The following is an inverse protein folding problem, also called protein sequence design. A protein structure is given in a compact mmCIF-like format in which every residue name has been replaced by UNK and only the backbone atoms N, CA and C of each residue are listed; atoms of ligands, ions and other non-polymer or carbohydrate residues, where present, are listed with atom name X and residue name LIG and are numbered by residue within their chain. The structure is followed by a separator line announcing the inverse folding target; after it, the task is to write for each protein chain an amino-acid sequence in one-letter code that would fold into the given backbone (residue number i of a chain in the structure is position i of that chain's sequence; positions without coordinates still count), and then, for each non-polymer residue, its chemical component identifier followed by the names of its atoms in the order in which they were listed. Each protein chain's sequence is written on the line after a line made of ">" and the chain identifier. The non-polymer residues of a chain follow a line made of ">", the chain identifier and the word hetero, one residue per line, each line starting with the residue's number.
data_IF_886532094820
#
_entry.id   IF_886532094820
#
_cell.length_a   1.000
_cell.length_b   1.000
_cell.length_c   1.000
_cell.angle_alpha   90.00
_cell.angle_beta   90.00
_cell.angle_gamma   90.00
#
_symmetry.space_group_name_H-M   'P 1'
#
loop_
_entity.id
_entity.type
_entity.pdbx_description
1 polymer ?
#
# COMPACT_ATOMS: atom_id res chain seq x y z
N UNK A 1 4.86 -58.85 -1.90
CA UNK A 1 3.20 -58.37 -0.91
C UNK A 1 3.80 -58.35 0.39
N UNK A 2 4.10 -56.21 0.14
CA UNK A 2 3.13 -55.72 0.31
C UNK A 2 3.02 -55.25 1.85
N UNK A 3 3.34 -53.84 2.37
CA UNK A 3 3.54 -53.21 3.05
C UNK A 3 4.22 -51.97 3.38
N UNK A 4 4.35 -51.16 2.70
CA UNK A 4 4.90 -49.73 3.10
C UNK A 4 5.04 -48.90 2.05
N UNK A 5 3.76 -48.37 1.56
CA UNK A 5 3.76 -47.58 0.78
C UNK A 5 2.37 -46.66 1.25
N UNK A 6 2.46 -45.66 1.80
CA UNK A 6 1.73 -44.43 2.23
C UNK A 6 2.34 -43.42 3.57
N UNK A 7 3.32 -42.98 3.58
CA UNK A 7 3.21 -41.49 3.97
C UNK A 7 4.41 -40.84 3.31
N UNK A 8 4.27 -40.52 2.37
CA UNK A 8 5.14 -39.64 1.42
C UNK A 8 4.38 -38.84 0.32
N UNK A 9 4.07 -37.99 0.88
CA UNK A 9 2.61 -37.00 -0.28
C UNK A 9 1.69 -35.61 0.63
N UNK A 10 2.69 -35.19 1.32
CA UNK A 10 1.14 -34.28 1.87
C UNK A 10 1.81 -33.43 2.88
N UNK A 11 3.25 -32.94 2.69
CA UNK A 11 3.89 -32.02 3.38
C UNK A 11 4.59 -31.00 2.48
N UNK A 12 4.24 -31.00 1.56
CA UNK A 12 4.96 -30.05 0.21
C UNK A 12 4.27 -29.03 -0.28
N UNK A 13 3.23 -28.32 0.71
CA UNK A 13 3.07 -26.51 0.18
C UNK A 13 3.66 -25.77 1.04
N UNK A 14 4.68 -25.84 1.62
CA UNK A 14 5.21 -24.67 2.22
C UNK A 14 5.78 -23.73 1.41
N UNK A 15 4.93 -22.50 0.91
CA UNK A 15 5.55 -21.62 0.83
C UNK A 15 6.73 -21.30 0.13
N UNK A 16 6.80 -21.60 -1.49
CA UNK A 16 7.26 -20.90 -2.55
C UNK A 16 7.15 -19.06 -2.11
N UNK A 17 7.91 -18.84 -0.98
CA UNK A 17 7.71 -17.12 -1.48
C UNK A 17 8.72 -16.71 -2.57
N UNK A 18 8.18 -17.46 -4.04
CA UNK A 18 8.93 -16.88 -5.47
C UNK A 18 8.53 -15.03 -5.44
N UNK A 19 8.64 -13.99 -4.82
CA UNK A 19 8.11 -12.96 -4.85
C UNK A 19 8.38 -12.13 -6.83
N UNK A 20 8.31 -13.07 -7.17
CA UNK A 20 7.70 -12.72 -8.76
C UNK A 20 6.71 -11.16 -8.54
N UNK A 21 6.80 -10.09 -8.97
CA UNK A 21 5.87 -8.72 -9.34
C UNK A 21 4.88 -9.55 -9.52
N UNK A 22 3.79 -10.09 -9.23
CA UNK A 22 2.64 -10.30 -9.28
C UNK A 22 1.76 -9.86 -7.85
N UNK A 23 0.63 -9.00 -8.63
CA UNK A 23 0.06 -8.85 -7.09
C UNK A 23 -0.82 -10.89 -6.32
N UNK A 24 -1.23 -10.14 -5.38
CA UNK A 24 -1.87 -11.57 -4.81
C UNK A 24 -3.58 -11.80 -5.04
N UNK A 25 -4.09 -12.85 -5.09
CA UNK A 25 -5.51 -13.08 -4.82
C UNK A 25 -5.65 -12.79 -3.19
N UNK A 26 -6.98 -12.08 -2.73
CA UNK A 26 -7.11 -12.01 -1.21
C UNK A 26 -8.61 -12.35 -0.89
N UNK A 27 -8.36 -12.72 0.25
CA UNK A 27 -10.38 -12.94 0.36
C UNK A 27 -10.60 -11.51 0.99
N UNK A 28 -11.73 -10.89 0.94
CA UNK A 28 -12.58 -10.25 1.09
C UNK A 28 -12.66 -10.08 2.33
N UNK A 29 -13.19 -9.42 3.30
CA UNK A 29 -13.85 -9.15 4.76
C UNK A 29 -13.99 -10.47 5.35
N UNK A 30 -15.29 -10.85 4.98
CA UNK A 30 -16.33 -12.09 4.56
C UNK A 30 -15.72 -13.20 4.35
N UNK A 31 -14.33 -13.70 4.05
CA UNK A 31 -13.72 -14.53 3.22
C UNK A 31 -14.60 -15.23 2.27
N UNK A 32 -15.62 -14.97 1.77
CA UNK A 32 -16.41 -15.75 0.82
C UNK A 32 -15.59 -14.88 -0.96
N UNK A 33 -15.17 -13.94 -0.91
CA UNK A 33 -14.98 -13.38 -2.40
C UNK A 33 -13.63 -13.64 -2.70
N UNK A 34 -12.97 -13.85 -3.67
CA UNK A 34 -11.12 -13.55 -4.25
C UNK A 34 -11.40 -12.16 -4.94
N UNK A 35 -10.55 -11.57 -4.49
CA UNK A 35 -10.39 -10.05 -4.95
C UNK A 35 -8.56 -10.10 -5.73
N UNK A 36 -8.09 -9.65 -6.53
CA UNK A 36 -6.97 -9.09 -6.79
C UNK A 36 -6.63 -7.97 -6.26
N UNK A 37 -5.15 -8.40 -5.26
CA UNK A 37 -4.56 -7.05 -5.29
C UNK A 37 -2.86 -6.47 -5.51
N UNK A 38 -3.29 -5.53 -6.19
CA UNK A 38 -1.91 -5.41 -7.00
C UNK A 38 -0.65 -4.63 -5.97
N UNK A 39 -1.17 -4.51 -4.83
CA UNK A 39 -0.30 -4.08 -3.55
C UNK A 39 -0.70 -4.46 -2.24
N UNK A 40 -0.34 -5.84 -1.92
CA UNK A 40 -0.98 -6.43 -0.76
C UNK A 40 0.00 -5.75 0.40
N UNK A 41 -0.80 -5.30 1.61
CA UNK A 41 -0.32 -4.85 2.35
C UNK A 41 -0.89 -5.74 3.57
N UNK A 42 -0.14 -6.19 4.81
CA UNK A 42 -0.85 -6.63 5.92
C UNK A 42 -1.61 -6.27 6.56
N UNK A 43 -2.19 -5.01 6.73
CA UNK A 43 -3.30 -4.11 7.27
C UNK A 43 -4.40 -3.90 6.11
N UNK A 44 -4.47 -4.08 5.43
CA UNK A 44 -5.61 -3.61 4.35
C UNK A 44 -6.35 -4.92 4.10
N UNK A 45 -7.54 -4.33 4.11
CA UNK A 45 -8.86 -5.36 4.05
C UNK A 45 -10.05 -4.93 3.01
N UNK A 46 -10.50 -6.08 2.52
CA UNK A 46 -11.55 -5.36 1.23
C UNK A 46 -12.91 -5.82 1.62
N UNK A 47 -13.45 -5.53 0.69
CA UNK A 47 -15.06 -5.46 0.56
C UNK A 47 -15.61 -5.57 -1.00
N UNK A 48 -16.49 -6.68 -1.50
CA UNK A 48 -17.06 -6.84 -2.65
C UNK A 48 -18.10 -6.42 -2.60
N UNK A 49 -19.08 -5.51 -3.22
CA UNK A 49 -20.42 -5.99 -3.31
C UNK A 49 -20.85 -6.21 -4.55
N UNK A 50 -20.51 -7.07 -5.52
CA UNK A 50 -20.87 -7.28 -6.59
C UNK A 50 -20.81 -8.80 -6.81
N UNK A 51 -21.47 -9.67 -7.44
CA UNK A 51 -21.30 -11.07 -7.32
C UNK A 51 -19.98 -11.60 -7.62
N UNK A 52 -19.99 -12.63 -7.48
CA UNK A 52 -19.24 -14.07 -7.55
C UNK A 52 -19.07 -15.10 -8.02
N UNK A 53 -18.22 -15.55 -8.98
CA UNK A 53 -18.30 -16.64 -9.73
C UNK A 53 -18.32 -18.12 -8.95
N UNK A 54 -18.65 -18.86 -9.49
CA UNK A 54 -18.58 -20.73 -8.91
C UNK A 54 -17.17 -20.88 -8.33
N UNK A 55 -16.58 -20.23 -8.94
CA UNK A 55 -15.04 -20.65 -7.80
C UNK A 55 -14.31 -18.99 -6.86
N UNK A 56 -15.41 -18.82 -6.47
CA UNK A 56 -15.48 -17.49 -5.15
C UNK A 56 -14.76 -16.60 -5.72
N UNK A 57 -14.55 -16.16 -7.39
CA UNK A 57 -13.49 -14.86 -7.60
C UNK A 57 -14.59 -13.22 -7.66
N UNK A 58 -14.94 -12.65 -7.58
CA UNK A 58 -15.72 -11.19 -7.61
C UNK A 58 -15.59 -11.17 -9.10
N UNK A 59 -16.62 -11.19 -9.95
CA UNK A 59 -16.96 -11.06 -10.80
C UNK A 59 -18.37 -10.14 -11.20
N UNK A 60 -18.61 -9.19 -12.39
CA UNK A 60 -19.62 -8.67 -12.52
C UNK A 60 -19.75 -6.75 -12.36
N UNK A 61 -20.62 -6.20 -12.23
CA UNK A 61 -20.71 -4.79 -11.74
C UNK A 61 -20.39 -4.71 -10.21
N UNK A 62 -20.04 -4.27 -9.64
CA UNK A 62 -20.00 -3.86 -8.27
C UNK A 62 -18.86 -2.60 -7.82
N UNK A 63 -19.03 -2.86 -6.35
CA UNK A 63 -17.82 -1.51 -5.43
C UNK A 63 -16.52 -2.68 -4.92
N UNK A 64 -15.77 -2.22 -5.12
CA UNK A 64 -15.05 -2.53 -3.87
C UNK A 64 -14.46 -1.88 -3.03
N UNK A 65 -14.24 -2.03 -1.63
CA UNK A 65 -14.14 -0.70 -0.45
C UNK A 65 -12.86 -1.56 -0.18
N UNK A 66 -11.46 -0.96 0.27
CA UNK A 66 -10.43 -1.33 0.90
C UNK A 66 -10.03 -0.29 2.15
N UNK A 67 -10.02 -1.05 2.82
CA UNK A 67 -10.14 -0.24 4.73
C UNK A 67 -8.54 -0.42 4.85
N UNK A 68 -8.33 0.46 5.98
CA UNK A 68 -7.08 0.15 6.63
C UNK A 68 -7.64 -0.45 7.90
N UNK A 69 -6.98 -1.25 8.60
CA UNK A 69 -7.54 -2.36 9.71
C UNK A 69 -6.27 -2.44 10.75
N UNK A 70 -7.02 -1.20 11.77
CA UNK A 70 -5.93 -0.90 12.86
C UNK A 70 -5.83 -2.48 13.92
N UNK A 71 -4.70 -3.12 14.55
CA UNK A 71 -5.12 -4.03 15.27
C UNK A 71 -4.65 -3.71 16.71
N UNK A 72 -5.09 -3.76 17.78
CA UNK A 72 -4.46 -3.43 19.21
C UNK A 72 -3.33 -4.40 19.05
N UNK A 73 -2.62 -3.88 19.63
CA UNK A 73 -1.01 -4.73 20.42
C UNK A 73 -1.15 -4.81 22.07
N UNK A 74 -1.91 -6.42 22.08
CA UNK A 74 -2.27 -6.31 23.95
C UNK A 74 -1.26 -6.39 24.71
N UNK A 75 -0.28 -5.22 25.13
CA UNK A 75 0.95 -5.26 25.47
C UNK A 75 0.71 -6.25 26.94
N UNK A 76 1.41 -7.20 26.95
CA UNK A 76 1.81 -8.20 27.69
C UNK A 76 2.63 -9.52 27.45
N UNK A 77 2.96 -9.92 26.41
CA UNK A 77 3.27 -11.09 25.72
C UNK A 77 3.45 -10.56 24.38
N UNK A 78 4.67 -11.35 23.95
CA UNK A 78 5.26 -11.09 22.31
C UNK A 78 5.03 -12.59 21.68
N UNK A 79 3.85 -12.29 21.21
CA UNK A 79 3.17 -13.75 20.75
C UNK A 79 1.86 -13.22 19.95
N UNK A 80 2.80 -12.68 18.24
CA UNK A 80 1.17 -12.22 17.25
C UNK A 80 0.32 -13.48 17.48
N UNK A 81 -0.82 -13.18 18.24
CA UNK A 81 -2.36 -13.92 18.08
C UNK A 81 -2.59 -13.73 16.48
N UNK A 82 -2.65 -14.42 15.52
CA UNK A 82 -3.48 -14.50 14.50
C UNK A 82 -5.21 -13.82 14.61
N UNK A 83 -5.49 -13.36 15.54
CA UNK A 83 -6.79 -12.85 15.71
C UNK A 83 -6.54 -11.60 16.91
N UNK A 84 -5.22 -10.69 16.47
CA UNK A 84 -5.41 -9.46 17.05
C UNK A 84 -6.94 -9.03 16.86
N UNK A 85 -7.82 -8.37 17.86
CA UNK A 85 -8.73 -8.03 18.18
C UNK A 85 -8.81 -6.22 16.97
N UNK A 86 -9.42 -6.28 15.59
CA UNK A 86 -9.31 -4.83 15.14
C UNK A 86 -10.43 -3.67 16.16
N UNK A 87 -9.34 -3.18 16.44
CA UNK A 87 -9.50 -1.75 17.09
C UNK A 87 -10.78 -0.66 16.42
N UNK A 88 -10.73 -0.52 15.10
CA UNK A 88 -11.10 0.27 14.01
C UNK A 88 -10.63 -0.16 12.52
N UNK A 89 -11.56 -0.07 11.71
CA UNK A 89 -11.20 -0.08 10.23
C UNK A 89 -11.78 1.31 9.79
N UNK A 90 -10.57 2.21 8.93
CA UNK A 90 -10.74 3.19 8.19
C UNK A 90 -11.13 3.02 6.59
N UNK A 91 -11.59 3.41 5.84
CA UNK A 91 -12.00 3.57 4.71
C UNK A 91 -10.89 4.00 4.11
N UNK A 92 -10.17 3.23 2.77
CA UNK A 92 -8.73 4.08 2.48
C UNK A 92 -9.64 4.42 0.53
N UNK A 93 -10.31 3.55 0.32
CA UNK A 93 -10.83 3.98 -1.25
C UNK A 93 -12.40 3.11 -1.50
N UNK A 94 -12.78 3.09 -2.60
CA UNK A 94 -13.89 2.38 -3.15
C UNK A 94 -13.69 2.45 -4.72
N UNK A 95 -13.75 1.47 -5.37
CA UNK A 95 -13.47 1.74 -6.59
C UNK A 95 -14.73 0.97 -7.43
N UNK A 96 -15.98 1.58 -8.28
CA UNK A 96 -17.34 1.00 -8.67
C UNK A 96 -16.35 0.74 -10.53
N UNK A 97 -16.36 -0.63 -10.71
CA UNK A 97 -16.60 -0.58 -11.92
C UNK A 97 -16.39 -2.71 -12.31
N UNK A 98 -16.50 -3.11 -13.11
CA UNK A 98 -16.72 -4.35 -13.59
C UNK A 98 -15.14 -5.45 -13.44
N UNK A 99 -15.62 -6.37 -12.64
CA UNK A 99 -14.83 -7.47 -12.32
C UNK A 99 -14.62 -9.20 -13.32
N UNK A 100 -13.35 -9.20 -13.62
CA UNK A 100 -13.49 -10.89 -14.15
C UNK A 100 -12.59 -11.44 -13.74
N UNK A 101 -13.15 -12.55 -13.04
CA UNK A 101 -12.11 -13.41 -12.06
C UNK A 101 -11.08 -12.30 -10.86
N UNK A 102 -12.11 -11.41 -10.48
CA UNK A 102 -11.51 -11.26 -9.62
C UNK A 102 -10.70 -9.95 -9.89
N UNK A 103 -10.39 -9.15 -11.00
CA UNK A 103 -9.83 -8.59 -11.60
C UNK A 103 -10.64 -7.40 -11.94
N UNK A 104 -10.38 -5.94 -11.95
CA UNK A 104 -11.56 -4.93 -12.48
C UNK A 104 -10.61 -5.11 -14.18
N UNK A 105 -11.99 -4.81 -14.95
CA UNK A 105 -11.85 -5.06 -16.56
C UNK A 105 -12.42 -3.93 -17.15
N UNK A 106 -12.04 -2.83 -17.80
CA UNK A 106 -12.79 -1.96 -18.54
C UNK A 106 -12.64 -0.56 -17.69
N UNK A 107 -13.55 0.45 -17.73
CA UNK A 107 -13.80 1.54 -16.91
C UNK A 107 -14.44 1.29 -15.39
N UNK A 108 -13.32 2.33 -14.71
CA UNK A 108 -13.67 2.22 -13.17
C UNK A 108 -13.41 3.81 -13.14
N UNK A 109 -14.59 3.66 -11.91
CA UNK A 109 -14.30 4.79 -11.15
C UNK A 109 -14.05 4.50 -9.34
N UNK A 110 -13.24 5.55 -9.29
CA UNK A 110 -12.66 5.38 -7.82
C UNK A 110 -13.04 6.71 -6.94
N UNK A 111 -13.62 6.43 -5.44
CA UNK A 111 -13.67 7.90 -4.47
C UNK A 111 -13.18 7.25 -3.71
N UNK A 112 -11.76 8.41 -3.42
CA UNK A 112 -11.01 8.51 -2.35
C UNK A 112 -11.76 8.30 -0.90
N UNK A 113 -10.89 8.52 0.14
CA UNK A 113 -11.30 8.82 1.20
C UNK A 113 -11.88 9.62 1.91
N UNK A 114 -11.55 10.97 1.22
CA UNK A 114 -12.05 12.42 0.96
C UNK A 114 -13.33 12.84 0.37
N UNK A 115 -13.49 11.68 -0.47
CA UNK A 115 -15.20 11.34 -1.03
C UNK A 115 -15.22 12.19 -2.67
N UNK A 116 -13.86 12.44 -2.99
CA UNK A 116 -13.13 13.11 -3.95
C UNK A 116 -12.98 11.87 -5.05
N UNK A 117 -13.68 12.06 -6.50
CA UNK A 117 -14.37 11.18 -7.67
C UNK A 117 -12.82 11.56 -8.69
N UNK A 118 -12.44 10.34 -9.42
CA UNK A 118 -12.05 9.78 -10.09
C UNK A 118 -12.44 8.74 -11.46
N UNK A 119 -11.92 8.97 -12.58
CA UNK A 119 -11.65 7.90 -13.93
C UNK A 119 -11.16 7.04 -14.08
N UNK A 120 -10.55 5.79 -14.06
CA UNK A 120 -9.81 5.20 -15.05
C UNK A 120 -10.09 4.17 -15.83
N UNK A 121 -9.26 3.25 -16.17
CA UNK A 121 -9.11 1.79 -17.84
C UNK A 121 -8.42 1.18 -16.98
N UNK A 122 -8.76 0.35 -16.74
CA UNK A 122 -8.59 -1.36 -16.17
C UNK A 122 -8.21 -2.20 -17.28
N UNK A 123 -7.49 -3.13 -17.44
CA UNK A 123 -6.93 -4.08 -18.69
C UNK A 123 -6.34 -5.14 -17.53
N UNK A 124 -7.46 -6.50 -17.33
CA UNK A 124 -7.02 -7.47 -16.31
C UNK A 124 -6.41 -7.15 -15.22
N UNK A 125 -6.81 -6.14 -14.25
CA UNK A 125 -6.46 -5.45 -13.23
C UNK A 125 -5.36 -4.37 -13.23
N UNK A 126 -4.90 -4.54 -14.28
CA UNK A 126 -3.78 -3.65 -14.34
C UNK A 126 -4.20 -2.05 -14.55
N UNK A 127 -3.86 -0.82 -14.22
CA UNK A 127 -4.33 0.47 -14.41
C UNK A 127 -3.95 0.67 -16.19
N UNK A 128 -4.71 1.05 -16.90
CA UNK A 128 -4.06 1.26 -18.72
C UNK A 128 -4.16 2.35 -18.90
N UNK A 129 -4.68 3.21 -18.00
CA UNK A 129 -4.87 4.92 -18.37
C UNK A 129 -4.74 5.59 -17.17
N UNK A 130 -4.13 6.87 -16.99
CA UNK A 130 -4.12 7.99 -15.63
C UNK A 130 -5.46 8.52 -15.68
N UNK A 131 -5.56 8.42 -14.39
CA UNK A 131 -7.07 8.80 -13.90
C UNK A 131 -7.03 9.83 -13.59
N UNK A 132 -8.26 10.59 -14.30
CA UNK A 132 -8.91 12.31 -14.63
C UNK A 132 -10.10 12.20 -13.35
N UNK A 133 -9.68 13.67 -13.05
CA UNK A 133 -10.79 13.82 -11.84
C UNK A 133 -12.24 13.67 -12.62
N UNK A 134 -13.01 13.88 -11.62
CA UNK A 134 -14.54 13.48 -11.60
C UNK A 134 -15.17 12.42 -12.36
N UNK A 135 -16.70 12.90 -12.64
CA UNK A 135 -17.65 11.40 -12.87
C UNK A 135 -16.77 10.84 -14.42
N UNK A 136 -17.46 9.46 -14.46
CA UNK A 136 -16.61 8.39 -16.05
C UNK A 136 -17.64 9.83 -16.94
N UNK A 137 -17.64 10.38 -18.20
CA UNK A 137 -17.95 10.68 -19.17
C UNK A 137 -19.01 10.01 -19.64
N UNK A 138 -20.61 10.26 -20.29
CA UNK A 138 -21.47 9.46 -20.71
C UNK A 138 -21.12 9.13 -21.84
N UNK A 139 -20.54 8.18 -21.84
CA UNK A 139 -20.46 7.50 -23.15
C UNK A 139 -21.89 6.64 -23.64
N UNK A 140 -22.07 6.44 -24.90
CA UNK A 140 -23.16 6.42 -25.60
C UNK A 140 -23.53 4.31 -25.26
N UNK A 141 -22.72 3.60 -24.58
CA UNK A 141 -22.30 2.64 -24.28
C UNK A 141 -23.46 2.35 -23.10
N UNK A 142 -23.70 3.36 -22.16
CA UNK A 142 -24.57 3.29 -20.54
C UNK A 142 -26.23 4.18 -21.29
N UNK A 143 -26.34 4.36 -22.46
CA UNK A 143 -27.60 4.62 -22.87
C UNK A 143 -28.33 3.80 -22.95
N UNK A 144 -27.22 2.82 -24.23
CA UNK A 144 -28.50 1.48 -24.15
C UNK A 144 -28.57 0.44 -23.62
N UNK A 145 -27.90 0.40 -22.19
CA UNK A 145 -27.93 -0.16 -21.22
C UNK A 145 -29.05 -0.10 -20.33
N UNK A 146 -29.70 1.28 -20.16
CA UNK A 146 -30.85 1.99 -19.41
C UNK A 146 -32.02 1.64 -20.23
N UNK A 147 -32.05 1.12 -21.64
CA UNK A 147 -32.99 0.96 -22.17
C UNK A 147 -33.05 -0.58 -22.25
N UNK A 148 -32.48 -1.67 -21.91
CA UNK A 148 -32.36 -2.87 -21.95
C UNK A 148 -32.97 -3.30 -20.70
N UNK A 149 -32.47 -2.67 -19.24
CA UNK A 149 -33.31 -3.17 -17.96
C UNK A 149 -34.17 -2.59 -17.01
N UNK A 150 -35.60 -2.07 -18.34
CA UNK A 150 -36.66 -1.91 -17.84
C UNK A 150 -37.61 -3.26 -17.86
N UNK A 151 -37.02 -4.12 -17.12
CA UNK A 151 -37.90 -5.24 -16.89
C UNK A 151 -37.88 -5.82 -15.44
N UNK A 152 -38.42 -5.92 -14.46
CA UNK A 152 -38.92 -7.00 -13.53
C UNK A 152 -38.06 -6.46 -12.42
N UNK A 153 -38.55 -5.92 -11.32
CA UNK A 153 -39.04 -6.03 -9.95
C UNK A 153 -37.94 -5.86 -8.68
N UNK A 154 -37.65 -4.79 -8.48
CA UNK A 154 -37.12 -4.49 -6.94
C UNK A 154 -38.05 -4.44 -5.88
N UNK A 155 -38.21 -5.58 -4.99
CA UNK A 155 -38.86 -5.60 -3.80
C UNK A 155 -37.38 -4.73 -2.81
N UNK A 156 -37.71 -3.72 -1.69
CA UNK A 156 -37.29 -3.16 -0.61
C UNK A 156 -36.76 -4.13 0.63
N UNK A 157 -35.78 -4.33 0.64
CA UNK A 157 -35.48 -4.53 1.81
C UNK A 157 -35.57 -3.75 3.31
N UNK A 158 -36.25 -4.20 4.09
CA UNK A 158 -36.45 -3.46 5.31
C UNK A 158 -35.76 -3.08 6.41
N UNK A 159 -35.50 -1.69 7.03
CA UNK A 159 -35.15 -1.52 8.78
C UNK A 159 -35.11 -2.41 9.61
N UNK A 160 -34.16 -2.21 10.45
CA UNK A 160 -34.16 -2.62 12.13
C UNK A 160 -35.03 -3.32 12.82
N UNK A 161 -34.56 -4.00 13.59
CA UNK A 161 -34.88 -4.83 14.54
C UNK A 161 -36.14 -4.56 15.78
N UNK A 162 -36.66 -5.09 16.87
CA UNK A 162 -37.75 -4.72 16.54
C UNK A 162 -38.51 -4.05 18.30
N UNK A 163 -39.44 -3.34 17.98
CA UNK A 163 -40.31 -3.35 19.46
C UNK A 163 -41.56 -3.31 19.43
N UNK A 164 -41.80 -4.06 20.12
CA UNK A 164 -43.32 -5.39 21.13
C UNK A 164 -44.72 -4.73 20.04
N UNK A 165 -45.53 -5.87 19.82
CA UNK A 165 -47.03 -5.16 19.25
C UNK A 165 -47.76 -5.83 20.31
N UNK A 166 -48.46 -4.99 20.85
CA UNK A 166 -50.00 -5.58 21.39
C UNK A 166 -50.81 -5.15 20.44
N UNK A 167 -51.83 -6.69 20.75
CA UNK A 167 -52.98 -6.69 20.28
C UNK A 167 -53.96 -5.82 18.87
N UNK A 168 -54.74 -7.10 18.20
CA UNK A 168 -55.10 -7.21 16.77
C UNK A 168 -56.69 -5.80 17.77
N UNK A 169 -57.42 -5.52 16.63
CA UNK A 169 -58.78 -6.31 15.83
C UNK A 169 -59.79 -5.74 15.45
N UNK A 170 -59.93 -6.27 13.95
CA UNK A 170 -61.16 -5.99 13.58
C UNK A 170 -62.09 -4.70 13.45
N UNK A 171 -62.77 -4.12 12.53
CA UNK A 171 -63.53 -4.40 10.73
C UNK A 171 -64.20 -3.45 10.17
N UNK A 172 -64.95 -3.59 9.50
CA UNK A 172 -64.26 -2.51 8.00
C UNK A 172 -65.40 -1.75 7.67
N UNK A 173 -65.25 -0.98 6.32
CA UNK A 173 -66.51 -0.43 5.43
C UNK A 173 -67.10 0.61 5.62
N UNK A 174 -66.97 1.78 4.76
CA UNK A 174 -67.98 2.89 3.97
C UNK A 174 -69.36 2.53 3.96
N UNK A 175 -70.08 3.33 3.79
CA UNK A 175 -70.03 4.59 2.92
C UNK A 175 -70.17 5.72 3.10
N UNK A 176 -70.81 6.76 1.72
CA UNK A 176 -71.87 8.14 1.46
C UNK A 176 -71.98 9.30 2.40
N UNK A 177 -72.40 10.27 1.34
CA UNK A 177 -71.95 11.67 2.25
C UNK A 177 -73.32 12.79 2.05
N UNK A 178 -73.35 13.75 2.90
CA UNK A 178 -74.00 15.51 2.56
C UNK A 178 -74.69 15.72 3.72
N UNK A 179 -74.00 16.75 4.52
CA UNK A 179 -74.47 18.23 4.81
C UNK A 179 -76.38 18.26 5.78
N UNK A 180 -76.40 19.91 5.93
CA UNK A 180 -75.78 20.46 6.85
C UNK A 180 -76.62 21.39 8.02
N UNK A 181 -75.89 22.07 8.95
CA UNK A 181 -76.32 23.08 9.53
C UNK A 181 -75.50 23.39 10.73
N UNK A 182 -75.06 25.01 10.87
CA UNK A 182 -75.57 26.04 11.73
C UNK A 182 -75.46 25.56 13.30
N UNK A 183 -74.64 26.29 14.21
CA UNK A 183 -74.18 27.54 14.48
C UNK A 183 -74.07 27.53 15.58
N UNK A 184 -72.42 28.88 16.00
CA UNK A 184 -71.90 29.42 16.85
C UNK A 184 -72.98 29.65 18.13
N UNK A 185 -72.67 30.15 19.49
CA UNK A 185 -71.50 31.66 19.80
C UNK A 185 -70.62 31.39 20.73
N UNK A 186 -69.45 32.43 20.38
CA UNK A 186 -68.82 32.87 21.87
C UNK A 186 -68.10 32.08 23.04
N UNK A 187 -66.97 32.60 23.52
CA UNK A 187 -65.95 34.05 23.62
C UNK A 187 -65.30 33.90 24.54
N UNK A 188 -63.92 34.26 24.75
CA UNK A 188 -62.96 34.56 25.45
C UNK A 188 -61.53 34.75 25.26
N UNK A 189 -60.67 36.13 24.66
CA UNK A 189 -60.03 36.80 25.12
C UNK A 189 -58.47 36.26 25.50
N UNK A 190 -57.45 37.12 25.40
CA UNK A 190 -55.67 36.62 24.85
C UNK A 190 -55.03 36.46 26.01
N UNK A 191 -53.88 35.63 25.97
CA UNK A 191 -52.29 36.42 26.22
C UNK A 191 -51.17 35.67 25.75
N UNK A 192 -50.12 36.67 25.42
CA UNK A 192 -49.19 37.24 25.45
C UNK A 192 -47.99 35.75 24.47
N UNK A 193 -47.70 36.09 23.58
CA UNK A 193 -46.12 35.49 23.02
C UNK A 193 -44.76 36.04 23.55
N UNK A 194 -43.84 35.16 24.29
CA UNK A 194 -42.43 35.54 24.47
C UNK A 194 -41.37 34.53 23.40
N UNK A 195 -40.84 35.36 22.77
CA UNK A 195 -39.90 34.66 21.58
C UNK A 195 -38.52 34.41 22.71
N UNK A 196 -38.16 33.10 21.78
CA UNK A 196 -37.28 32.00 22.17
C UNK A 196 -35.78 32.72 21.73
N UNK A 197 -34.66 31.98 22.89
CA UNK A 197 -33.83 32.97 22.70
C UNK A 197 -32.93 31.67 21.42
N UNK A 198 -32.29 32.75 20.27
CA UNK A 198 -31.24 31.97 19.39
C UNK A 198 -30.15 31.28 19.81
N UNK A 199 -29.94 29.82 19.65
CA UNK A 199 -28.69 29.51 19.60
C UNK A 199 -27.94 29.79 18.71
N UNK A 200 -26.50 30.50 19.07
CA UNK A 200 -25.32 30.31 17.81
C UNK A 200 -25.04 29.43 17.16
N UNK A 201 -25.14 28.95 15.75
CA UNK A 201 -24.62 27.79 14.99
C UNK A 201 -23.34 27.40 15.48
N UNK A 202 -23.20 26.37 15.33
CA UNK A 202 -21.90 25.56 15.30
C UNK A 202 -20.94 25.83 14.35
N UNK A 203 -19.48 26.42 14.60
CA UNK A 203 -17.97 26.93 13.85
C UNK A 203 -17.76 25.76 13.13
N UNK A 204 -17.94 25.30 12.01
CA UNK A 204 -16.99 24.59 11.18
C UNK A 204 -15.37 24.57 11.43
N UNK A 205 -14.67 23.30 12.04
CA UNK A 205 -13.79 23.42 12.19
C UNK A 205 -12.63 24.09 10.95
N UNK A 206 -11.78 24.61 11.15
CA UNK A 206 -10.83 25.11 9.86
C UNK A 206 -10.37 23.77 9.27
N UNK A 207 -9.92 23.79 7.68
CA UNK A 207 -9.33 22.76 6.84
C UNK A 207 -8.57 23.67 6.86
N UNK A 208 -7.26 22.85 6.59
CA UNK A 208 -5.86 23.87 6.26
C UNK A 208 -6.07 25.24 5.76
N UNK A 209 -5.92 26.24 5.43
CA UNK A 209 -6.48 26.81 3.90
C UNK A 209 -5.17 26.15 3.15
N UNK A 210 -5.55 26.44 2.12
CA UNK A 210 -4.86 26.36 1.24
C UNK A 210 -3.48 27.19 0.88
N UNK A 211 -3.57 28.10 1.29
CA UNK A 211 -2.01 28.68 1.56
C UNK A 211 -0.96 28.41 2.70
N UNK A 212 -1.65 27.57 3.58
CA UNK A 212 -0.73 26.87 4.55
C UNK A 212 -0.27 25.88 3.67
N UNK A 213 -1.04 25.41 2.98
CA UNK A 213 -0.92 24.08 2.13
C UNK A 213 0.59 24.62 0.84
N UNK A 214 0.30 25.26 0.45
CA UNK A 214 0.95 25.74 -0.40
C UNK A 214 2.36 26.11 -0.33
N UNK A 215 2.51 26.73 0.96
CA UNK A 215 4.23 27.09 1.45
C UNK A 215 4.30 25.97 1.76
N UNK A 216 3.75 25.05 2.96
CA UNK A 216 4.79 23.37 2.91
C UNK A 216 4.64 22.71 2.07
N UNK A 217 3.98 23.02 0.72
CA UNK A 217 4.81 22.30 -0.61
C UNK A 217 5.93 23.13 -1.47
N UNK A 218 5.76 24.32 -1.44
CA UNK A 218 7.15 24.86 -1.34
C UNK A 218 8.44 24.88 -0.77
N UNK A 219 8.46 24.93 0.72
CA UNK A 219 9.46 24.76 1.97
C UNK A 219 9.92 23.10 1.67
N UNK A 220 8.83 21.95 0.90
CA UNK A 220 9.15 20.67 1.03
C UNK A 220 10.01 20.79 -0.39
N UNK A 221 9.83 21.52 -1.42
CA UNK A 221 10.60 21.20 -2.42
C UNK A 221 11.78 22.43 -2.61
N UNK A 222 12.18 23.62 -1.52
CA UNK A 222 13.42 23.95 -1.74
C UNK A 222 14.46 23.23 -0.53
N UNK A 223 13.97 22.33 0.43
CA UNK A 223 14.71 21.98 1.41
C UNK A 223 15.21 20.54 0.60
N UNK A 224 13.99 19.49 -0.27
CA UNK A 224 14.52 18.25 -1.24
C UNK A 224 15.59 18.93 -2.37
N UNK A 225 15.58 20.26 -2.93
CA UNK A 225 16.65 20.11 -3.85
C UNK A 225 18.11 20.79 -2.71
N UNK A 226 17.83 21.34 -1.69
CA UNK A 226 18.65 22.02 -1.14
C UNK A 226 19.87 20.43 -0.41
N UNK A 227 18.88 19.62 -0.18
CA UNK A 227 20.01 18.05 0.57
C UNK A 227 20.04 17.73 -1.02
N UNK A 228 19.61 17.64 -1.83
CA UNK A 228 19.80 16.88 -3.06
C UNK A 228 21.46 17.55 -3.60
N UNK A 229 21.36 19.11 -3.80
CA UNK A 229 22.76 19.91 -3.85
C UNK A 229 23.44 19.00 -2.67
N UNK A 230 23.61 18.95 -1.73
CA UNK A 230 24.62 18.63 -0.69
C UNK A 230 25.15 16.93 -0.60
N UNK A 231 24.51 16.16 -1.12
CA UNK A 231 24.54 15.19 -1.53
C UNK A 231 25.26 15.23 -3.09
N UNK A 232 24.84 15.47 -4.11
CA UNK A 232 26.02 15.52 -5.19
C UNK A 232 27.08 16.08 -4.42
N UNK A 233 27.34 17.11 -4.13
CA UNK A 233 28.75 17.74 -3.26
C UNK A 233 29.43 16.78 -3.22
N UNK A 234 28.76 15.73 -1.58
CA UNK A 234 29.28 14.90 -0.82
C UNK A 234 30.05 13.64 -1.73
N UNK A 235 28.90 13.45 -3.06
CA UNK A 235 29.12 12.28 -4.08
C UNK A 235 30.65 12.64 -5.41
N UNK A 236 30.61 14.20 -5.76
CA UNK A 236 31.29 14.77 -6.27
C UNK A 236 30.63 14.45 -7.85
N UNK A 237 28.95 14.63 -7.17
CA UNK A 237 27.90 14.77 -8.51
C UNK A 237 27.66 13.55 -9.19
N UNK A 238 27.31 12.61 -8.65
CA UNK A 238 27.07 11.29 -8.60
C UNK A 238 27.67 10.22 -9.89
N UNK A 239 28.90 10.61 -9.63
CA UNK A 239 29.64 9.60 -10.66
C UNK A 239 29.64 8.16 -11.07
N UNK A 240 29.75 7.11 -12.29
CA UNK A 240 29.48 5.86 -12.04
C UNK A 240 30.46 5.28 -11.34
N UNK A 241 29.94 4.48 -11.02
CA UNK A 241 31.06 3.82 -9.35
C UNK A 241 30.91 1.72 -10.60
N UNK A 242 32.35 1.48 -10.89
CA UNK A 242 32.89 0.67 -11.19
C UNK A 242 34.02 -0.41 -10.09
N UNK A 243 33.63 0.40 -9.49
CA UNK A 243 34.51 -0.85 -7.60
C UNK A 243 33.83 -0.49 -6.17
N UNK A 244 33.68 -1.20 -5.98
CA UNK A 244 33.01 -1.30 -4.13
C UNK A 244 34.02 0.25 -2.99
N UNK A 245 35.09 0.23 -3.85
CA UNK A 245 36.08 0.83 -3.03
C UNK A 245 36.11 2.29 -3.20
N UNK A 246 34.92 2.85 -4.10
CA UNK A 246 35.03 4.10 -4.74
C UNK A 246 33.92 4.54 -3.79
N UNK A 247 32.93 4.09 -3.58
CA UNK A 247 31.75 4.13 -3.14
C UNK A 247 32.22 4.72 -1.36
N UNK A 248 32.26 6.36 -1.48
CA UNK A 248 32.61 6.61 -0.11
C UNK A 248 30.86 7.12 0.56
N UNK A 249 31.20 6.59 1.74
CA UNK A 249 29.95 6.86 2.99
C UNK A 249 29.79 8.42 3.08
N UNK A 250 28.59 8.63 3.16
CA UNK A 250 28.36 10.27 2.78
C UNK A 250 28.67 10.30 4.24
N UNK A 251 29.35 11.95 4.63
CA UNK A 251 29.56 12.44 5.91
C UNK A 251 28.35 12.56 6.69
N UNK A 252 29.00 12.58 8.14
CA UNK A 252 27.45 12.70 9.34
C UNK A 252 26.81 14.09 9.10
N UNK A 253 27.16 15.07 8.90
CA UNK A 253 26.61 16.08 8.36
C UNK A 253 25.09 16.00 7.51
N UNK A 254 26.10 15.52 6.14
CA UNK A 254 25.27 15.45 5.37
C UNK A 254 24.33 13.69 5.31
N UNK A 255 24.50 12.74 5.73
CA UNK A 255 23.76 11.55 6.57
C UNK A 255 22.73 12.24 6.92
N UNK A 256 22.83 12.92 8.53
CA UNK A 256 21.59 13.46 9.15
C UNK A 256 20.88 14.60 8.29
N UNK A 257 21.22 15.32 7.33
CA UNK A 257 20.25 16.22 6.29
C UNK A 257 19.35 15.03 5.35
N UNK A 258 20.16 13.82 5.16
CA UNK A 258 18.62 13.40 4.21
C UNK A 258 17.91 12.05 5.56
N UNK A 259 18.78 12.04 6.70
CA UNK A 259 17.78 10.97 7.42
C UNK A 259 16.35 12.38 7.77
N UNK A 260 16.68 13.77 8.34
CA UNK A 260 15.82 15.14 8.81
C UNK A 260 14.62 14.91 7.66
N UNK A 261 15.31 14.50 6.28
CA UNK A 261 14.52 15.07 5.48
C UNK A 261 13.17 13.70 5.16
N UNK A 262 13.90 12.72 5.05
CA UNK A 262 12.92 11.30 5.35
C UNK A 262 11.96 11.54 5.94
N UNK A 263 12.18 11.89 7.89
CA UNK A 263 11.14 12.09 8.59
C UNK A 263 10.16 13.40 8.39
N UNK A 264 10.62 14.35 7.73
CA UNK A 264 9.95 15.49 6.92
C UNK A 264 9.08 14.96 6.10
N UNK A 265 9.66 14.16 4.60
CA UNK A 265 8.71 13.87 3.93
C UNK A 265 7.53 13.04 4.41
N UNK A 266 7.79 11.88 5.50
CA UNK A 266 6.71 11.33 6.03
C UNK A 266 5.58 12.32 7.06
N UNK A 267 6.03 13.17 7.33
CA UNK A 267 5.25 14.43 8.11
C UNK A 267 4.43 15.22 7.16
N UNK A 268 4.96 15.51 6.26
CA UNK A 268 4.57 15.70 4.46
C UNK A 268 3.31 15.55 4.06
N UNK A 269 3.54 14.19 4.11
CA UNK A 269 2.67 13.57 2.96
C UNK A 269 1.43 13.45 4.47
N UNK A 270 1.91 13.03 5.79
CA UNK A 270 0.32 13.13 6.57
C UNK A 270 -0.26 13.96 6.35
N UNK A 271 0.33 15.51 6.88
CA UNK A 271 -0.30 16.62 6.74
C UNK A 271 -0.80 17.55 5.39
N UNK A 272 -0.20 17.40 4.24
CA UNK A 272 -0.85 17.02 3.04
C UNK A 272 -1.98 16.41 2.43
N UNK A 273 -1.75 14.85 2.36
CA UNK A 273 -2.44 14.48 2.51
C UNK A 273 -1.77 13.14 1.06
N UNK A 274 -1.95 12.02 0.99
CA UNK A 274 -1.13 11.50 0.02
C UNK A 274 -1.58 11.46 -1.28
N UNK A 275 -2.51 12.34 -1.75
CA UNK A 275 -3.21 12.22 -3.02
C UNK A 275 -2.05 13.84 -3.47
N UNK A 276 -2.05 14.96 -2.83
CA UNK A 276 -1.35 16.21 -3.15
C UNK A 276 0.24 15.57 -3.26
N UNK A 277 0.86 14.29 -2.14
CA UNK A 277 1.77 14.23 -2.19
C UNK A 277 2.15 13.45 -3.75
N UNK A 278 1.64 12.82 -4.20
CA UNK A 278 2.02 11.43 -5.23
C UNK A 278 1.31 12.89 -6.53
N UNK A 279 0.93 13.65 -6.68
CA UNK A 279 -0.02 14.53 -7.85
C UNK A 279 1.05 15.63 -7.94
N UNK A 280 1.09 16.42 -6.60
CA UNK A 280 2.54 17.87 -7.18
C UNK A 280 3.67 17.57 -6.71
N UNK A 281 3.67 16.94 -5.75
CA UNK A 281 5.11 16.23 -5.29
C UNK A 281 6.13 15.50 -5.56
N UNK A 282 5.61 14.75 -6.53
CA UNK A 282 5.56 13.13 -6.59
C UNK A 282 7.48 12.63 -6.74
N UNK A 283 7.67 13.87 -7.91
CA UNK A 283 9.30 13.91 -7.87
C UNK A 283 10.13 13.94 -6.99
N UNK A 284 10.04 15.18 -5.76
CA UNK A 284 11.05 15.06 -5.03
C UNK A 284 10.21 14.18 -4.05
N UNK A 285 9.52 13.26 -4.21
CA UNK A 285 8.65 12.30 -3.22
C UNK A 285 9.67 11.31 -3.32
N UNK A 286 9.98 10.79 -4.94
CA UNK A 286 10.79 10.01 -5.30
C UNK A 286 12.68 10.28 -5.16
N UNK A 287 12.57 11.76 -5.15
CA UNK A 287 14.28 12.18 -5.04
C UNK A 287 14.70 12.13 -3.35
N UNK A 288 13.72 12.14 -2.61
CA UNK A 288 13.87 11.90 -1.05
C UNK A 288 14.04 10.20 -1.04
N UNK A 289 13.69 9.35 -1.66
CA UNK A 289 13.59 7.68 -1.74
C UNK A 289 14.97 7.76 -1.88
N UNK A 290 15.49 8.49 -3.17
CA UNK A 290 16.46 7.88 -3.99
C UNK A 290 18.14 8.64 -3.14
N UNK A 291 17.44 9.45 -2.39
CA UNK A 291 18.96 10.32 -1.74
C UNK A 291 18.80 8.90 -0.26
N UNK A 292 17.98 8.66 0.25
CA UNK A 292 17.59 7.45 1.24
C UNK A 292 18.29 6.68 1.04
N UNK A 293 18.22 5.66 -0.42
CA UNK A 293 18.81 4.71 -1.05
C UNK A 293 20.26 5.14 -1.07
N UNK A 294 21.05 6.32 -1.16
CA UNK A 294 22.33 6.63 -1.56
C UNK A 294 22.77 6.33 -0.10
N UNK A 295 22.51 7.00 0.91
CA UNK A 295 22.67 7.20 1.66
C UNK A 295 22.58 5.87 2.62
N UNK A 296 21.52 4.96 2.74
CA UNK A 296 21.54 3.46 3.04
C UNK A 296 22.88 2.89 2.60
N UNK A 297 22.93 3.01 1.28
CA UNK A 297 23.98 1.88 0.15
C UNK A 297 25.44 2.29 0.48
N UNK A 298 25.68 3.34 0.77
CA UNK A 298 27.15 3.81 0.74
C UNK A 298 27.45 3.21 2.30
N UNK A 299 26.66 3.47 3.58
CA UNK A 299 26.63 2.94 4.83
C UNK A 299 26.83 1.17 4.90
N UNK A 300 26.27 0.92 3.94
CA UNK A 300 26.46 -0.67 3.79
C UNK A 300 27.02 -1.17 3.39
N UNK A 301 27.98 -0.36 2.34
CA UNK A 301 28.88 -1.19 1.38
C UNK A 301 30.23 -0.71 2.36
N UNK A 302 30.05 0.72 2.94
CA UNK A 302 31.46 1.27 4.09
C UNK A 302 31.38 -0.31 5.01
N UNK A 303 30.10 -0.43 5.68
CA UNK A 303 30.03 -2.04 6.68
C UNK A 303 30.48 -2.94 6.38
N UNK A 304 30.37 -3.52 5.28
CA UNK A 304 30.84 -4.53 4.62
C UNK A 304 29.98 -5.42 4.50
N UNK A 305 28.37 -5.12 4.16
CA UNK A 305 26.88 -5.35 4.00
C UNK A 305 26.76 -5.66 2.53
N UNK A 306 27.82 -5.13 1.75
CA UNK A 306 27.39 -4.82 -0.04
C UNK A 306 26.02 -5.96 -0.29
N UNK A 307 25.52 -6.80 0.42
CA UNK A 307 24.18 -7.77 -0.25
C UNK A 307 23.34 -6.64 -0.06
N UNK A 308 23.06 -5.99 1.46
CA UNK A 308 21.94 -5.51 2.09
C UNK A 308 21.62 -4.02 0.82
N UNK A 309 22.77 -3.42 0.53
CA UNK A 309 22.83 -2.68 -0.81
C UNK A 309 22.61 -2.84 -2.00
N UNK A 310 22.94 -4.13 -2.37
CA UNK A 310 22.43 -4.99 -3.54
C UNK A 310 21.28 -4.92 -3.51
N UNK A 311 20.34 -5.71 -2.39
CA UNK A 311 19.17 -5.61 -1.84
C UNK A 311 18.11 -4.24 -2.50
N UNK A 312 18.67 -3.12 -1.45
CA UNK A 312 18.10 -2.02 -1.05
C UNK A 312 18.04 -1.52 -2.37
N UNK A 313 19.43 -1.50 -3.50
CA UNK A 313 19.38 -0.77 -4.65
C UNK A 313 18.12 -1.52 -5.76
N UNK A 314 17.83 -2.68 -5.36
CA UNK A 314 16.79 -3.39 -6.33
C UNK A 314 15.78 -3.64 -5.98
N UNK A 315 15.38 -3.13 -5.03
CA UNK A 315 13.87 -2.91 -4.04
C UNK A 315 13.93 -1.10 -5.07
N UNK A 316 14.28 -0.37 -4.53
CA UNK A 316 14.40 0.93 -4.99
C UNK A 316 14.22 1.33 -6.73
N UNK A 317 15.10 0.79 -7.12
CA UNK A 317 14.94 0.88 -8.83
C UNK A 317 14.16 -0.01 -9.05
N UNK A 318 13.47 -1.00 -8.34
CA UNK A 318 12.28 -1.79 -9.05
C UNK A 318 11.33 -0.93 -8.96
N UNK A 319 10.99 0.25 -7.76
CA UNK A 319 9.79 0.29 -8.03
C UNK A 319 9.65 2.13 -8.71
N UNK A 320 11.08 2.35 -9.06
CA UNK A 320 11.30 3.59 -9.68
C UNK A 320 12.80 3.52 -10.57
N UNK A 321 12.06 2.79 -11.39
CA UNK A 321 13.25 2.62 -12.80
C UNK A 321 14.07 3.65 -13.22
N UNK A 322 13.27 4.92 -13.28
CA UNK A 322 13.41 6.17 -14.23
C UNK A 322 13.17 7.38 -13.41
N UNK A 323 14.13 8.20 -13.40
CA UNK A 323 13.57 9.57 -12.99
C UNK A 323 12.57 10.38 -13.15
N UNK A 324 11.10 10.61 -12.79
CA UNK A 324 10.55 12.21 -13.25
C UNK A 324 10.99 13.51 -13.92
N UNK A 325 12.04 13.50 -13.78
CA UNK A 325 12.64 15.09 -14.26
C UNK A 325 14.48 14.94 -15.14
N UNK A 326 14.54 15.17 -15.88
CA UNK A 326 15.86 15.35 -16.26
C UNK A 326 16.85 15.69 -14.93
N UNK A 327 16.65 16.75 -14.64
CA UNK A 327 17.81 17.02 -13.33
C UNK A 327 18.29 15.85 -12.47
N UNK A 328 17.31 15.34 -12.28
CA UNK A 328 17.44 14.21 -11.17
C UNK A 328 18.29 12.93 -12.00
N UNK A 329 18.62 12.68 -13.71
CA UNK A 329 19.03 11.59 -14.35
C UNK A 329 20.48 11.33 -13.70
N UNK A 330 21.47 12.14 -13.33
CA UNK A 330 22.63 11.87 -12.67
C UNK A 330 22.61 11.00 -11.39
N UNK A 331 21.54 11.26 -10.59
CA UNK A 331 21.23 10.33 -9.22
C UNK A 331 20.88 9.52 -9.49
N UNK A 332 19.86 8.74 -10.62
CA UNK A 332 19.68 7.34 -10.80
C UNK A 332 20.20 6.68 -11.84
N UNK A 333 21.46 7.40 -12.30
CA UNK A 333 22.06 6.65 -13.13
C UNK A 333 23.71 6.45 -12.54
N UNK A 334 23.53 7.32 -10.98
CA UNK A 334 24.87 6.57 -9.69
C UNK A 334 24.00 5.18 -8.82
N UNK A 335 22.83 5.28 -8.86
CA UNK A 335 22.46 4.28 -7.45
C UNK A 335 22.18 2.94 -8.58
N UNK A 336 21.81 3.44 -9.92
CA UNK A 336 21.67 2.06 -11.30
C UNK A 336 23.14 1.48 -11.45
N UNK A 337 24.32 2.16 -11.08
CA UNK A 337 25.57 1.69 -11.38
C UNK A 337 26.13 1.07 -10.28
N UNK A 338 25.85 1.66 -9.06
CA UNK A 338 26.41 0.76 -7.79
C UNK A 338 25.49 -0.27 -7.96
N UNK A 339 23.97 -1.00 -8.35
CA UNK A 339 23.11 -1.91 -7.97
C UNK A 339 24.02 -2.99 -9.34
N UNK A 340 24.28 -2.31 -10.07
CA UNK A 340 25.29 -2.76 -11.59
C UNK A 340 26.34 -3.46 -11.31
N UNK A 341 26.75 -2.76 -10.15
CA UNK A 341 28.42 -3.55 -9.58
C UNK A 341 28.23 -4.09 -8.68
N UNK A 342 27.02 -4.25 -7.69
CA UNK A 342 27.02 -4.79 -6.57
C UNK A 342 26.12 -6.57 -7.41
N UNK A 343 25.61 -6.28 -7.74
CA UNK A 343 24.65 -7.74 -8.75
C UNK A 343 26.42 -8.55 -9.06
N UNK A 344 26.88 -7.52 -10.21
CA UNK A 344 28.10 -8.32 -11.20
C UNK A 344 28.96 -9.03 -9.74
N UNK A 345 29.35 -8.38 -8.65
CA UNK A 345 30.61 -9.22 -7.12
C UNK A 345 29.46 -9.94 -6.78
N UNK A 346 28.57 -10.07 -6.42
CA UNK A 346 27.49 -10.90 -5.98
C UNK A 346 27.32 -12.59 -6.85
N UNK A 347 27.32 -12.38 -8.16
CA UNK A 347 27.42 -13.35 -9.05
C UNK A 347 28.59 -13.94 -9.12
N UNK A 348 29.64 -13.09 -9.16
CA UNK A 348 30.95 -13.19 -8.78
C UNK A 348 31.03 -13.94 -7.94
N UNK A 349 30.99 -13.48 -6.30
CA UNK A 349 31.03 -14.55 -5.17
C UNK A 349 30.11 -16.14 -4.92
N UNK A 350 29.70 -15.72 -6.01
CA UNK A 350 28.21 -17.39 -6.04
C UNK A 350 29.34 -18.30 -6.25
N UNK A 351 29.99 -18.19 -7.38
CA UNK A 351 31.49 -19.36 -7.52
C UNK A 351 31.76 -19.87 -6.31
N UNK A 352 32.43 -18.83 -5.94
CA UNK A 352 33.24 -19.25 -4.66
C UNK A 352 32.65 -19.95 -3.40
N UNK A 353 31.05 -19.11 -3.39
CA UNK A 353 30.14 -19.83 -2.34
C UNK A 353 29.96 -21.54 -2.61
N UNK A 354 29.93 -21.87 -3.65
CA UNK A 354 29.66 -23.01 -4.04
C UNK A 354 30.59 -23.99 -4.20
N UNK A 355 32.26 -23.43 -4.64
CA UNK A 355 33.02 -24.11 -4.16
C UNK A 355 33.28 -24.33 -2.57
N UNK A 356 32.83 -23.32 -1.67
CA UNK A 356 33.36 -23.49 -0.24
C UNK A 356 32.53 -24.35 0.24
N UNK A 357 30.78 -24.66 0.10
CA UNK A 357 30.24 -25.68 0.04
C UNK A 357 30.63 -26.71 0.06
N UNK A 358 30.76 -26.96 -1.41
CA UNK A 358 31.02 -28.43 -2.16
C UNK A 358 32.56 -28.63 -0.73
N UNK A 359 33.31 -27.95 -0.69
CA UNK A 359 34.50 -28.36 0.04
C UNK A 359 34.08 -28.72 2.03
N UNK A 360 33.10 -27.82 1.97
CA UNK A 360 32.71 -28.04 3.47
C UNK A 360 32.20 -29.50 4.01
N UNK A 361 30.97 -29.43 2.68
CA UNK A 361 30.35 -30.79 2.54
C UNK A 361 31.17 -32.21 2.50
N UNK A 362 32.60 -32.26 2.12
CA UNK A 362 33.93 -33.16 2.13
C UNK A 362 34.39 -33.30 2.91
N UNK A 363 34.43 -32.18 4.61
CA UNK A 363 35.37 -32.42 5.39
C UNK A 363 36.58 -31.71 5.60
N UNK A 364 36.38 -30.69 3.98
CA UNK A 364 37.70 -30.42 3.73
C UNK A 364 37.27 -28.50 4.22
N UNK A 365 37.71 -28.69 5.64
CA UNK A 365 37.35 -27.38 6.59
C UNK A 365 38.38 -26.54 6.16
N UNK A 366 39.32 -26.57 5.91
CA UNK A 366 40.28 -25.42 4.92
C UNK A 366 40.26 -24.75 3.91
N UNK A 367 39.77 -25.80 2.95
CA UNK A 367 39.71 -25.50 1.81
C UNK A 367 38.68 -24.43 1.65
N UNK A 368 37.24 -24.43 2.79
CA UNK A 368 35.96 -24.59 2.42
C UNK A 368 36.32 -22.90 2.98
N UNK A 369 37.29 -22.86 4.27
CA UNK A 369 36.97 -20.90 4.72
C UNK A 369 38.23 -20.53 3.72
N UNK A 370 39.20 -21.16 3.21
CA UNK A 370 39.93 -20.53 2.29
C UNK A 370 38.85 -19.60 0.61
N UNK A 371 38.03 -20.38 0.16
CA UNK A 371 37.18 -20.05 -0.43
C UNK A 371 35.85 -19.19 -0.12
N UNK A 372 35.27 -19.16 1.33
CA UNK A 372 34.66 -18.59 1.95
C UNK A 372 35.16 -16.90 1.56
N UNK A 373 36.11 -17.09 2.43
CA UNK A 373 37.21 -16.09 2.19
C UNK A 373 37.17 -15.40 0.79
N UNK A 374 37.39 -15.90 -0.16
CA UNK A 374 37.77 -14.90 -1.57
C UNK A 374 36.51 -14.60 -2.06
N UNK A 375 34.77 -15.34 -1.24
CA UNK A 375 33.11 -14.73 -1.37
C UNK A 375 33.73 -13.34 -0.87
N UNK A 376 33.78 -13.47 0.21
CA UNK A 376 33.76 -12.34 1.24
C UNK A 376 34.59 -10.98 0.57
N UNK A 377 36.14 -11.30 0.01
CA UNK A 377 36.62 -10.60 -0.45
C UNK A 377 36.04 -9.27 -1.33
N UNK A 378 35.55 -10.80 -2.54
CA UNK A 378 34.53 -10.12 -4.17
C UNK A 378 33.66 -9.31 -3.50
N UNK A 379 32.61 -9.88 -2.82
CA UNK A 379 31.54 -8.99 -2.33
C UNK A 379 31.20 -9.22 -0.66
N UNK A 380 31.62 -8.35 0.23
CA UNK A 380 31.27 -8.61 1.15
C UNK A 380 29.36 -8.78 1.81
N UNK A 381 29.81 -9.86 2.51
CA UNK A 381 28.55 -9.53 2.95
C UNK A 381 28.42 -10.53 4.71
N UNK A 382 27.95 -10.63 5.19
CA UNK A 382 27.56 -10.62 7.30
C UNK A 382 27.62 -12.42 7.18
N UNK A 383 26.40 -12.70 6.44
CA UNK A 383 26.53 -14.57 6.26
C UNK A 383 27.68 -14.82 6.12
N UNK A 384 28.18 -14.65 5.45
CA UNK A 384 29.53 -14.98 4.95
C UNK A 384 30.64 -15.02 5.76
N UNK A 385 30.62 -13.98 6.24
CA UNK A 385 31.63 -13.71 7.59
C UNK A 385 31.59 -14.88 8.20
N UNK A 386 29.99 -14.60 8.99
CA UNK A 386 29.74 -15.54 10.01
C UNK A 386 29.99 -17.34 9.61
N UNK A 387 29.67 -17.47 8.56
CA UNK A 387 30.37 -18.95 8.07
C UNK A 387 31.67 -19.27 8.37
N UNK A 388 31.98 -18.48 7.77
CA UNK A 388 33.74 -18.25 8.23
C UNK A 388 34.31 -18.51 9.41
N UNK A 389 33.51 -17.94 10.42
CA UNK A 389 33.82 -18.01 11.71
C UNK A 389 33.48 -19.31 12.82
N UNK A 390 32.15 -19.49 12.14
CA UNK A 390 31.71 -20.76 12.73
C UNK A 390 32.55 -22.25 12.15
N UNK A 391 33.12 -22.01 10.53
CA UNK A 391 34.47 -22.88 10.36
C UNK A 391 35.30 -23.24 11.17
N UNK A 392 36.08 -21.69 11.44
CA UNK A 392 36.90 -21.53 12.35
C UNK A 392 36.76 -22.30 13.65
N UNK A 393 35.31 -22.23 14.55
CA UNK A 393 35.53 -22.57 15.83
C UNK A 393 34.87 -24.08 15.86
N UNK A 394 34.74 -24.57 14.89
CA UNK A 394 34.60 -26.12 14.54
C UNK A 394 35.98 -26.46 14.70
N UNK A 395 36.57 -26.14 13.69
CA UNK A 395 37.93 -26.74 13.21
C UNK A 395 39.13 -26.95 14.72
N UNK A 396 38.74 -25.58 15.77
CA UNK A 396 39.46 -25.56 17.18
C UNK A 396 38.83 -26.48 17.88
N UNK A 397 37.72 -26.92 18.04
CA UNK A 397 37.05 -27.51 18.71
C UNK A 397 36.80 -27.15 19.81
N UNK A 398 35.87 -25.32 19.48
CA UNK A 398 35.60 -24.66 20.66
C UNK A 398 33.93 -24.51 20.41
#
# INVERSE_FOLDING_TARGET
>A
MTARCLFVCTTLLLFANGADGGGVYQHTRDRRTLIWNNYPTRDDEATWSGERDSNGYATGYGTLTWYRVQRAIVTGSNIPSAKGRTVGAVVINRYSGKMVRGRFDGPVVNVDASGKMFHGRFVNGTKANDWVAGPLPRTDQQLNERVSKGAVNAQPPAEGPPRFAAAASIRPFTPAPSAPATSAPATSAPATSIPAPSIPAPSTPPAVEPEVKSRMITDFKEQTQAVLSRVSDATGNFPEIDRLDSVQQLPPPVSESVASLVDRARDFRAKVGYETALSECRSETETVDALSAVDQSTRNIAGNNASAANSGLTDFLKDNPEPMVDTQRPLWRYLTSMRLLCSRLEKEAETHLERAGAFASAGRTGDAIREYKEAYRTFPNPATAEKIRQLQRNSLGL
#
